data_IF_306778386441
#
_entry.id   IF_306778386441
#
_cell.length_a   1.000
_cell.length_b   1.000
_cell.length_c   1.000
_cell.angle_alpha   90.00
_cell.angle_beta   90.00
_cell.angle_gamma   90.00
#
_symmetry.space_group_name_H-M   'P 1'
#
loop_
_entity.id
_entity.type
_entity.pdbx_description
1 polymer ?
#
# COMPACT_ATOMS: atom_id res chain seq x y z
N UNK A 1 -10.89 -17.31 3.37
CA UNK A 1 -9.29 -17.41 4.04
C UNK A 1 -9.19 -16.09 3.68
N UNK A 2 -8.31 -15.14 4.17
CA UNK A 2 -8.12 -14.04 4.20
C UNK A 2 -6.50 -14.26 3.87
N UNK A 3 -6.17 -14.00 2.79
CA UNK A 3 -5.15 -13.86 2.07
C UNK A 3 -4.02 -13.16 3.04
N UNK A 4 -2.72 -13.31 2.88
CA UNK A 4 -1.80 -12.68 4.07
C UNK A 4 -0.76 -12.07 2.96
N UNK A 5 -1.11 -10.83 2.70
CA UNK A 5 -0.01 -10.05 1.76
C UNK A 5 1.03 -9.64 2.35
N UNK A 6 1.41 -9.81 3.92
CA UNK A 6 2.27 -9.59 4.51
C UNK A 6 3.07 -10.69 4.02
N UNK A 7 2.96 -12.31 4.47
CA UNK A 7 3.48 -12.89 4.17
C UNK A 7 4.39 -13.44 2.44
N UNK A 8 3.59 -12.94 1.55
CA UNK A 8 3.63 -12.53 -0.03
C UNK A 8 5.00 -11.85 0.24
N UNK A 9 4.76 -11.06 0.60
CA UNK A 9 6.03 -9.82 0.67
C UNK A 9 7.56 -10.48 1.12
N UNK A 10 7.31 -10.94 2.60
CA UNK A 10 8.22 -11.83 3.15
C UNK A 10 8.79 -13.03 2.07
N UNK A 11 7.86 -13.78 1.45
CA UNK A 11 8.49 -15.08 0.20
C UNK A 11 8.93 -14.58 -0.25
N UNK A 12 8.57 -13.40 -1.27
CA UNK A 12 8.92 -12.71 -2.24
C UNK A 12 10.17 -12.36 -2.41
N UNK A 13 10.71 -11.45 -0.99
CA UNK A 13 11.94 -10.80 -0.69
C UNK A 13 12.44 -9.75 -1.08
N UNK A 14 11.69 -9.00 -2.16
CA UNK A 14 11.28 -7.83 -2.93
C UNK A 14 10.00 -7.27 -2.69
N UNK A 15 10.36 -5.30 -2.49
CA UNK A 15 9.06 -4.94 -2.23
C UNK A 15 9.43 -3.60 -3.02
N UNK A 16 8.86 -3.58 -4.61
CA UNK A 16 8.58 -2.28 -5.09
C UNK A 16 7.94 -1.17 -4.72
N UNK A 17 8.31 0.02 -4.87
CA UNK A 17 7.13 1.39 -4.75
C UNK A 17 7.56 2.05 -5.66
N UNK A 18 6.22 2.07 -6.39
CA UNK A 18 6.31 3.24 -7.94
C UNK A 18 5.76 4.63 -6.96
N UNK A 19 6.37 5.46 -7.53
CA UNK A 19 6.47 6.87 -7.22
C UNK A 19 6.52 7.92 -8.96
N UNK A 20 5.29 7.92 -9.38
CA UNK A 20 5.12 8.29 -10.49
C UNK A 20 4.00 9.48 -10.35
N UNK A 21 3.87 10.50 -11.64
CA UNK A 21 2.96 11.68 -11.08
C UNK A 21 1.91 11.07 -11.95
N UNK A 22 1.99 10.55 -13.55
CA UNK A 22 0.91 9.80 -14.11
C UNK A 22 0.49 8.79 -14.12
N UNK A 23 -0.55 8.52 -13.78
CA UNK A 23 -1.72 7.13 -13.10
C UNK A 23 -1.07 6.05 -14.79
N UNK A 24 -1.22 6.74 -15.90
CA UNK A 24 -0.49 5.50 -17.12
C UNK A 24 0.50 5.26 -17.07
N UNK A 25 1.80 5.67 -16.40
CA UNK A 25 3.22 5.31 -16.47
C UNK A 25 3.27 4.48 -15.26
N UNK A 26 2.46 4.68 -14.11
CA UNK A 26 2.17 3.65 -12.94
C UNK A 26 1.47 2.78 -13.27
N UNK A 27 0.48 2.13 -14.12
CA UNK A 27 -0.05 0.88 -14.30
C UNK A 27 1.24 0.68 -15.82
N UNK A 28 1.63 0.89 -16.32
CA UNK A 28 2.48 0.55 -17.33
C UNK A 28 3.67 -0.23 -16.29
N UNK A 29 4.33 0.32 -15.44
CA UNK A 29 5.53 0.07 -14.36
C UNK A 29 5.04 -0.95 -13.48
N UNK A 30 3.76 -1.32 -13.14
CA UNK A 30 3.28 -2.20 -12.32
C UNK A 30 3.34 -3.60 -13.17
N UNK A 31 2.50 -3.11 -14.67
CA UNK A 31 2.16 -4.21 -15.77
C UNK A 31 3.23 -5.57 -15.73
N UNK A 32 4.94 -4.51 -15.93
CA UNK A 32 6.23 -5.08 -15.97
C UNK A 32 6.34 -5.84 -14.70
N UNK A 33 6.39 -5.10 -13.73
CA UNK A 33 6.39 -5.48 -12.33
C UNK A 33 5.68 -7.54 -12.38
N UNK A 34 4.11 -7.18 -12.37
CA UNK A 34 3.90 -8.41 -12.61
C UNK A 34 4.41 -9.61 -12.94
N UNK A 35 4.60 -9.24 -14.33
CA UNK A 35 4.79 -9.91 -15.81
C UNK A 35 6.47 -10.50 -14.84
N UNK A 36 7.39 -9.69 -14.25
CA UNK A 36 8.27 -9.97 -13.49
C UNK A 36 8.16 -11.07 -12.43
N UNK A 37 7.00 -11.23 -12.08
CA UNK A 37 6.53 -12.17 -10.75
C UNK A 37 6.19 -11.57 -9.04
N UNK A 38 6.10 -10.26 -9.48
CA UNK A 38 5.72 -9.03 -8.14
C UNK A 38 4.26 -9.68 -7.81
N UNK A 39 3.97 -10.33 -6.44
CA UNK A 39 2.75 -10.31 -6.28
C UNK A 39 1.86 -8.95 -5.74
N UNK A 40 2.97 -8.29 -4.93
CA UNK A 40 2.60 -7.24 -4.19
C UNK A 40 3.15 -6.42 -4.05
N UNK A 41 2.89 -4.50 -4.46
CA UNK A 41 3.70 -3.73 -4.75
C UNK A 41 2.74 -2.06 -4.47
N UNK A 42 4.11 -1.60 -3.70
CA UNK A 42 3.36 -0.20 -3.45
C UNK A 42 3.02 0.76 -4.57
N UNK A 43 2.07 1.44 -4.33
CA UNK A 43 2.17 2.73 -5.46
C UNK A 43 1.86 3.97 -4.52
N UNK A 44 2.32 4.90 -4.54
CA UNK A 44 2.75 5.95 -3.33
C UNK A 44 1.54 6.90 -4.04
N UNK A 45 0.72 7.57 -3.08
CA UNK A 45 -0.26 8.21 -3.49
C UNK A 45 0.21 9.98 -3.16
N UNK A 46 0.67 10.28 -4.04
CA UNK A 46 1.54 12.03 -4.46
C UNK A 46 0.33 12.86 -4.82
N UNK A 47 -0.58 12.60 -5.74
CA UNK A 47 -1.76 13.18 -5.91
C UNK A 47 -3.01 12.54 -6.37
N UNK A 48 -4.31 13.31 -6.40
CA UNK A 48 -5.21 12.85 -6.64
C UNK A 48 -5.40 11.72 -8.07
N UNK A 49 -4.66 11.82 -9.31
CA UNK A 49 -4.79 10.95 -10.10
C UNK A 49 -4.28 9.59 -10.05
N UNK A 50 -3.33 9.28 -8.87
CA UNK A 50 -2.92 7.90 -8.28
C UNK A 50 -3.86 7.17 -7.92
N UNK A 51 -5.10 7.47 -7.68
CA UNK A 51 -6.00 6.46 -7.45
C UNK A 51 -6.91 6.00 -8.58
N UNK A 52 -6.54 6.62 -9.66
CA UNK A 52 -6.97 5.89 -10.63
C UNK A 52 -6.28 4.59 -11.23
N UNK A 53 -4.93 5.00 -11.16
CA UNK A 53 -3.88 4.18 -11.41
C UNK A 53 -4.36 2.82 -10.02
N UNK A 54 -4.53 3.04 -8.74
CA UNK A 54 -4.76 2.05 -7.79
C UNK A 54 -5.45 1.03 -8.10
N UNK A 55 -7.02 1.60 -8.80
CA UNK A 55 -8.00 1.30 -8.93
C UNK A 55 -7.45 -0.07 -10.21
N UNK A 56 -6.83 0.79 -11.22
CA UNK A 56 -6.70 0.09 -13.00
C UNK A 56 -5.49 -1.51 -11.91
N UNK A 57 -4.45 -1.23 -11.60
CA UNK A 57 -3.59 -1.97 -10.82
C UNK A 57 -4.45 -3.07 -10.13
N UNK A 58 -5.25 -2.79 -9.29
CA UNK A 58 -5.95 -3.54 -8.25
C UNK A 58 -6.77 -4.80 -8.92
N UNK A 59 -7.11 -4.60 -10.26
CA UNK A 59 -7.62 -5.83 -11.23
C UNK A 59 -6.82 -7.11 -10.99
N UNK A 60 -5.29 -6.29 -11.64
CA UNK A 60 -4.38 -7.21 -11.47
C UNK A 60 -3.21 -7.65 -10.76
N UNK A 61 -2.99 -7.04 -9.57
CA UNK A 61 -2.13 -6.91 -8.86
C UNK A 61 -2.67 -6.68 -7.42
N UNK A 62 -1.65 -6.70 -6.18
CA UNK A 62 -2.42 -6.81 -4.94
C UNK A 62 -1.96 -5.60 -4.68
N UNK A 63 -1.86 -4.16 -4.22
CA UNK A 63 -1.65 -3.18 -4.14
C UNK A 63 -1.46 -2.85 -2.66
N UNK A 64 -0.95 -2.14 -2.39
CA UNK A 64 -0.25 -1.35 -0.87
C UNK A 64 -0.38 0.49 -1.66
N UNK A 65 -1.30 0.85 -0.94
CA UNK A 65 -1.19 2.17 -1.10
C UNK A 65 -0.14 2.63 -0.28
N UNK A 66 0.70 4.16 -0.50
CA UNK A 66 1.70 3.99 0.15
C UNK A 66 1.52 5.67 0.45
N UNK A 67 2.32 6.15 1.49
CA UNK A 67 2.11 7.89 2.04
C UNK A 67 0.79 8.23 2.20
N UNK A 68 0.32 7.22 3.08
CA UNK A 68 -1.03 7.26 3.56
C UNK A 68 -0.92 8.07 5.05
N UNK A 69 -1.28 9.24 5.26
CA UNK A 69 -0.77 10.21 6.67
C UNK A 69 -2.41 10.30 7.10
N UNK A 70 -3.51 10.34 6.30
CA UNK A 70 -5.15 10.90 6.60
C UNK A 70 -5.72 9.25 6.11
N UNK A 71 -7.13 9.30 7.11
CA UNK A 71 -8.14 8.63 7.15
C UNK A 71 -8.48 8.57 5.70
N UNK A 72 -8.94 9.86 5.34
CA UNK A 72 -9.41 10.26 3.86
C UNK A 72 -8.77 9.44 3.25
N UNK A 73 -7.42 9.58 2.62
CA UNK A 73 -6.65 8.80 1.80
C UNK A 73 -6.78 7.23 2.13
N UNK A 74 -6.81 6.81 3.22
CA UNK A 74 -6.90 5.27 3.58
C UNK A 74 -7.99 4.92 2.87
N UNK A 75 -9.13 5.54 3.12
CA UNK A 75 -10.63 5.14 2.50
C UNK A 75 -10.74 5.20 1.10
N UNK A 76 -10.16 6.29 0.71
CA UNK A 76 -9.92 6.81 -0.62
C UNK A 76 -9.08 5.47 -1.59
N UNK A 77 -8.33 4.56 -1.01
CA UNK A 77 -7.17 4.26 -1.31
C UNK A 77 -7.88 2.58 -1.50
N UNK A 78 -8.69 2.33 -0.32
CA UNK A 78 -9.38 0.69 0.10
C UNK A 78 -10.42 0.93 -1.10
N UNK A 79 -11.34 1.73 -1.19
CA UNK A 79 -12.50 2.12 -2.06
C UNK A 79 -12.02 1.69 -3.71
N UNK A 80 -10.75 2.29 -4.03
CA UNK A 80 -10.56 1.67 -5.53
C UNK A 80 -9.31 0.18 -5.50
N UNK A 81 -9.13 -0.67 -4.21
CA UNK A 81 -8.71 -2.06 -4.17
C UNK A 81 -7.22 -2.07 -3.74
N UNK A 82 -6.85 -1.24 -2.97
CA UNK A 82 -6.14 -1.48 -2.25
C UNK A 82 -6.09 -2.35 -1.46
N UNK A 83 -5.61 -3.18 -1.10
CA UNK A 83 -5.46 -4.62 -0.17
C UNK A 83 -4.77 -4.65 1.31
N UNK A 84 -3.38 -3.59 1.41
CA UNK A 84 -3.13 -2.89 2.14
C UNK A 84 -2.55 -1.54 2.17
N UNK A 85 -2.21 -0.65 3.42
CA UNK A 85 -1.70 0.45 3.18
C UNK A 85 -0.49 0.85 4.31
N UNK A 86 0.42 1.47 3.91
CA UNK A 86 1.75 2.03 4.74
C UNK A 86 1.69 3.75 4.52
N UNK A 87 2.40 3.76 5.91
CA UNK A 87 2.52 5.31 6.02
C UNK A 87 3.94 5.81 6.45
N UNK A 88 4.46 7.01 6.18
CA UNK A 88 5.93 7.39 6.17
C UNK A 88 5.95 7.66 7.99
N UNK A 89 5.49 7.63 8.92
CA UNK A 89 5.44 7.78 10.13
C UNK A 89 4.38 6.85 10.68
N UNK A 90 4.72 6.57 12.15
CA UNK A 90 3.55 6.08 13.19
C UNK A 90 2.45 7.14 13.52
N UNK A 91 1.00 6.49 13.20
CA UNK A 91 -0.20 7.43 13.61
C UNK A 91 -1.13 6.38 14.28
N UNK A 92 -1.40 6.23 15.40
CA UNK A 92 -2.73 5.17 15.82
C UNK A 92 -3.83 5.47 15.39
N UNK A 93 -4.54 6.58 14.61
CA UNK A 93 -5.50 6.72 13.94
C UNK A 93 -5.34 5.68 12.96
N UNK A 94 -4.29 5.38 12.05
CA UNK A 94 -3.96 4.29 11.24
C UNK A 94 -4.12 2.74 11.87
N UNK A 95 -3.78 2.56 12.95
CA UNK A 95 -3.93 1.20 13.45
C UNK A 95 -5.14 0.79 13.79
N UNK A 96 -5.79 2.18 14.24
CA UNK A 96 -7.31 1.56 14.17
C UNK A 96 -7.96 1.47 13.05
N UNK A 97 -8.13 1.98 12.04
CA UNK A 97 -8.40 2.06 10.91
C UNK A 97 -8.26 0.57 10.11
N UNK A 98 -6.97 0.44 10.29
CA UNK A 98 -6.27 -0.77 9.88
C UNK A 98 -6.80 -2.16 10.53
N UNK A 99 -7.55 -2.03 12.06
CA UNK A 99 -8.01 -2.75 12.87
C UNK A 99 -9.38 -3.32 12.22
N UNK A 100 -10.29 -1.86 12.06
CA UNK A 100 -11.68 -1.72 12.10
C UNK A 100 -12.06 -2.50 10.44
N UNK A 101 -10.86 -2.18 9.42
CA UNK A 101 -11.35 -2.52 8.28
C UNK A 101 -10.43 -3.81 8.03
N UNK A 102 -9.97 -4.57 8.85
CA UNK A 102 -8.99 -5.86 8.90
C UNK A 102 -8.50 -5.93 7.51
N UNK A 103 -7.30 -4.82 7.90
CA UNK A 103 -6.59 -4.47 6.48
C UNK A 103 -4.70 -4.23 6.80
N UNK A 104 -4.22 -4.77 6.29
CA UNK A 104 -2.49 -4.84 7.17
C UNK A 104 -1.95 -3.56 6.78
N UNK A 105 -1.60 -2.49 7.78
CA UNK A 105 -0.67 -1.51 7.92
C UNK A 105 0.59 -1.95 8.00
N UNK A 106 1.66 -0.88 6.87
CA UNK A 106 3.25 -0.86 7.31
C UNK A 106 3.23 0.50 8.07
N UNK A 107 3.62 0.15 9.20
CA UNK A 107 3.85 1.63 9.73
C UNK A 107 4.95 2.01 9.30
N UNK A 108 5.24 3.44 9.24
CA UNK A 108 6.58 4.08 9.59
C UNK A 108 7.07 4.12 11.01
N UNK A 109 8.42 3.88 10.95
CA UNK A 109 9.20 4.45 12.59
C UNK A 109 10.53 5.13 12.28
N UNK A 110 10.75 5.92 13.11
CA UNK A 110 12.36 6.55 13.04
C UNK A 110 12.63 6.54 14.28
N UNK A 111 12.24 5.77 15.59
CA UNK A 111 12.78 5.98 16.74
C UNK A 111 12.22 4.44 17.23
N UNK A 112 13.00 3.96 18.16
CA UNK A 112 12.87 2.66 18.98
C UNK A 112 11.14 2.58 19.55
N UNK A 113 10.81 3.58 20.36
CA UNK A 113 9.25 3.86 20.83
C UNK A 113 8.41 3.92 20.03
N UNK A 114 8.61 4.22 18.52
CA UNK A 114 7.87 4.43 17.36
C UNK A 114 7.86 3.07 16.92
N UNK A 115 8.72 2.08 17.05
CA UNK A 115 8.79 0.65 16.12
C UNK A 115 8.10 0.12 17.09
N UNK A 116 8.56 -0.14 19.00
CA UNK A 116 7.82 -0.47 19.83
C UNK A 116 6.21 -0.25 19.83
N UNK A 117 5.99 0.74 19.69
CA UNK A 117 4.36 1.16 19.69
C UNK A 117 3.62 1.08 18.32
N UNK A 118 3.96 0.75 17.10
CA UNK A 118 3.82 -0.29 16.09
C UNK A 118 3.24 -1.72 16.44
N UNK A 119 4.20 -2.49 16.89
CA UNK A 119 4.55 -3.67 16.69
C UNK A 119 2.82 -4.53 17.91
#
# INVERSE_FOLDING_TARGET
MSENYIQMIGQDKIYPIIRCKEASQTIEIAKALVEGGIRVLEINVENPSIYEAIQEVSKFANVCAGGIITSMQADAALECGAKLFSSPIFQMNMVKISKNKQVPFIAGASTANEAYNAW
#
